data_IF_349540433378
#
_entry.id   IF_349540433378
#
_cell.length_a   1.000
_cell.length_b   1.000
_cell.length_c   1.000
_cell.angle_alpha   90.00
_cell.angle_beta   90.00
_cell.angle_gamma   90.00
#
_symmetry.space_group_name_H-M   'P 1'
#
loop_
_entity.id
_entity.type
_entity.pdbx_description
1 polymer ?
#
# COMPACT_ATOMS: atom_id res chain seq x y z
N UNK A 1 -2.54 8.55 -5.65
CA UNK A 1 -0.80 8.28 -6.19
C UNK A 1 -0.57 7.84 -7.30
N UNK A 2 -0.38 6.44 -7.48
CA UNK A 2 -0.30 5.17 -8.71
C UNK A 2 -0.41 6.32 -9.79
N UNK A 3 -1.53 6.12 -10.36
CA UNK A 3 -1.84 7.20 -11.29
C UNK A 3 -0.82 8.43 -11.95
N UNK A 4 -0.74 8.93 -10.95
CA UNK A 4 -0.06 10.59 -10.74
C UNK A 4 1.21 10.27 -11.54
N UNK A 5 2.05 9.01 -10.76
CA UNK A 5 3.39 8.45 -11.42
C UNK A 5 2.84 8.01 -12.42
N UNK A 6 2.15 7.68 -12.96
CA UNK A 6 2.36 7.05 -14.55
C UNK A 6 1.80 5.54 -14.56
N UNK A 7 1.94 4.91 -13.43
CA UNK A 7 0.77 3.09 -13.05
C UNK A 7 -0.38 3.61 -13.99
N UNK A 8 -1.11 2.10 -14.12
CA UNK A 8 -2.31 2.28 -14.36
C UNK A 8 -3.22 1.40 -13.96
N UNK A 9 -4.75 1.67 -13.58
CA UNK A 9 -5.44 0.40 -12.52
C UNK A 9 -6.41 -0.09 -13.91
N UNK A 10 -6.83 -1.12 -13.22
CA UNK A 10 -7.97 -1.80 -13.95
C UNK A 10 -8.91 -2.61 -12.56
N UNK A 11 -10.09 -2.72 -13.45
CA UNK A 11 -11.12 -3.18 -12.33
C UNK A 11 -10.89 -4.72 -12.31
N UNK A 12 -10.88 -5.25 -10.95
CA UNK A 12 -11.32 -6.59 -10.72
C UNK A 12 -12.00 -7.50 -10.96
N UNK A 13 -11.90 -8.32 -11.36
CA UNK A 13 -13.04 -9.54 -11.56
C UNK A 13 -14.12 -9.69 -10.13
N UNK A 14 -13.21 -10.24 -9.58
CA UNK A 14 -13.50 -10.08 -7.43
C UNK A 14 -13.12 -9.04 -6.94
N UNK A 15 -13.59 -8.06 -6.40
CA UNK A 15 -12.52 -7.06 -5.43
C UNK A 15 -12.39 -7.50 -4.28
N UNK A 16 -11.37 -6.72 -3.31
CA UNK A 16 -11.11 -7.50 -2.01
C UNK A 16 -12.26 -6.83 -1.01
N UNK A 17 -12.73 -7.40 -0.36
CA UNK A 17 -13.80 -7.19 0.44
C UNK A 17 -13.69 -7.92 1.95
N UNK A 18 -13.07 -7.65 2.86
CA UNK A 18 -13.17 -8.48 4.15
C UNK A 18 -12.33 -7.69 5.15
N UNK A 19 -12.13 -8.59 6.28
CA UNK A 19 -11.07 -8.19 7.31
C UNK A 19 -9.87 -8.95 7.67
N UNK A 20 -9.85 -10.00 6.75
CA UNK A 20 -8.87 -11.21 6.69
C UNK A 20 -7.79 -11.36 5.48
N UNK A 21 -7.71 -10.11 5.03
CA UNK A 21 -6.92 -10.27 3.91
C UNK A 21 -5.07 -10.28 4.05
N UNK A 22 -4.46 -11.27 4.14
CA UNK A 22 -3.13 -11.54 4.48
C UNK A 22 -2.58 -10.44 3.53
N UNK A 23 -1.81 -9.20 3.65
CA UNK A 23 -0.55 -9.01 2.87
C UNK A 23 0.77 -8.71 3.36
N UNK A 24 1.68 -9.09 2.36
CA UNK A 24 2.91 -9.63 2.27
C UNK A 24 4.09 -7.97 2.31
N UNK A 25 4.58 -7.26 3.32
CA UNK A 25 5.19 -5.98 3.45
C UNK A 25 7.21 -7.16 3.23
N UNK A 26 7.03 -6.21 1.64
CA UNK A 26 8.77 -6.23 1.42
C UNK A 26 9.57 -5.69 2.03
N UNK A 27 8.64 -4.52 2.99
CA UNK A 27 10.30 -3.53 3.16
C UNK A 27 10.17 -4.56 5.00
N UNK A 28 9.22 -4.49 5.94
CA UNK A 28 9.57 -5.09 7.13
C UNK A 28 9.70 -7.08 6.56
N UNK A 29 9.79 -7.26 5.74
CA UNK A 29 9.57 -8.95 5.54
C UNK A 29 8.57 -9.95 6.71
N UNK A 30 7.34 -9.24 6.81
CA UNK A 30 6.36 -9.59 7.68
C UNK A 30 5.01 -9.67 6.73
N UNK A 31 3.98 -10.44 7.07
CA UNK A 31 2.42 -10.53 6.54
C UNK A 31 1.68 -9.96 7.81
N UNK A 32 0.72 -9.25 7.70
CA UNK A 32 -0.25 -8.37 7.93
C UNK A 32 -1.64 -8.73 7.86
N UNK A 33 -2.23 -9.08 8.36
CA UNK A 33 -3.92 -9.06 8.08
C UNK A 33 -4.61 -7.86 7.98
N UNK A 34 -5.44 -7.36 7.18
CA UNK A 34 -6.10 -6.18 6.65
C UNK A 34 -7.39 -6.31 6.28
N UNK A 35 -7.66 -4.81 6.26
CA UNK A 35 -9.53 -4.38 6.07
C UNK A 35 -9.31 -4.23 4.54
N UNK A 36 -9.91 -5.10 3.69
CA UNK A 36 -9.79 -4.38 2.17
C UNK A 36 -11.19 -3.92 1.81
N UNK A 37 -11.44 -2.74 1.34
CA UNK A 37 -12.80 -2.56 0.27
C UNK A 37 -12.29 -1.95 -0.73
N UNK A 38 -12.12 -2.74 -1.81
CA UNK A 38 -12.14 -1.58 -3.21
C UNK A 38 -11.70 -2.95 -4.49
N UNK A 39 -12.28 -2.49 -5.55
CA UNK A 39 -12.95 -2.85 -6.96
C UNK A 39 -12.00 -2.83 -7.56
N UNK A 40 -10.98 -1.72 -7.71
CA UNK A 40 -10.07 -1.62 -8.89
C UNK A 40 -8.50 -1.81 -8.05
N UNK A 41 -7.27 -2.27 -8.79
CA UNK A 41 -6.13 -2.63 -8.46
C UNK A 41 -5.23 -1.83 -9.33
N UNK A 42 -3.84 -1.21 -8.48
CA UNK A 42 -2.48 -1.20 -9.58
C UNK A 42 -2.46 -1.97 -10.82
N UNK A 43 -2.16 -1.71 -11.89
CA UNK A 43 -1.55 -3.09 -12.49
C UNK A 43 -0.05 -3.04 -12.68
N UNK A 44 0.51 -4.25 -11.80
CA UNK A 44 1.94 -4.68 -12.03
C UNK A 44 2.47 -4.51 -13.18
N UNK A 45 2.49 -4.80 -14.42
CA UNK A 45 2.64 -4.32 -15.59
C UNK A 45 3.04 -2.48 -16.34
N UNK A 46 2.22 -1.61 -15.04
CA UNK A 46 2.40 -0.60 -15.41
C UNK A 46 3.56 0.34 -14.50
N UNK A 47 3.38 -0.51 -13.48
CA UNK A 47 4.65 -0.08 -12.57
C UNK A 47 6.13 0.22 -13.17
N UNK A 48 6.41 1.60 -13.36
CA UNK A 48 7.45 2.54 -13.67
C UNK A 48 8.77 2.17 -12.85
N UNK A 49 10.22 2.43 -12.87
CA UNK A 49 11.02 2.09 -12.18
C UNK A 49 12.11 3.07 -11.29
N UNK A 50 10.31 4.18 -11.51
CA UNK A 50 10.59 5.55 -10.19
C UNK A 50 9.98 4.48 -8.81
N UNK A 51 9.03 3.69 -9.19
CA UNK A 51 8.02 3.15 -8.15
C UNK A 51 8.34 1.76 -8.09
N UNK A 52 8.38 1.64 -6.16
CA UNK A 52 9.01 0.09 -5.43
C UNK A 52 7.46 -0.22 -4.94
N UNK A 53 7.37 -1.42 -5.36
CA UNK A 53 5.48 -2.17 -4.46
C UNK A 53 6.49 -2.80 -3.55
N UNK A 54 5.97 -2.06 -2.41
CA UNK A 54 6.20 -2.18 -0.94
C UNK A 54 5.21 -3.33 -0.68
N UNK A 55 3.80 -3.65 -0.84
CA UNK A 55 3.21 -4.45 -0.17
C UNK A 55 2.25 -5.26 -1.54
N UNK A 56 2.27 -6.95 -1.38
CA UNK A 56 1.41 -7.29 -1.98
C UNK A 56 0.10 -8.00 -1.74
N UNK A 57 -0.82 -8.32 -1.74
CA UNK A 57 -1.77 -9.22 -1.27
C UNK A 57 -0.97 -11.04 -1.98
N UNK A 58 -1.25 -11.93 -0.75
CA UNK A 58 -0.97 -13.06 -0.47
C UNK A 58 -2.27 -13.82 -1.61
N UNK A 59 -3.11 -13.57 -1.55
CA UNK A 59 -4.37 -14.33 -2.22
C UNK A 59 -3.78 -14.35 -3.88
N UNK A 60 -3.37 -12.96 -4.48
CA UNK A 60 -3.58 -13.07 -5.97
C UNK A 60 -2.61 -12.32 -6.44
N UNK A 61 -1.83 -12.06 -5.49
CA UNK A 61 0.17 -11.31 -5.57
C UNK A 61 -0.80 -9.50 -6.29
N UNK A 62 -1.90 -8.90 -6.23
CA UNK A 62 -2.26 -7.97 -6.43
C UNK A 62 -1.20 -6.53 -5.76
N UNK A 63 -1.31 -5.67 -6.07
CA UNK A 63 -0.07 -4.34 -5.34
C UNK A 63 -1.17 -3.88 -4.50
N UNK A 64 -0.75 -4.39 -2.94
CA UNK A 64 -1.22 -3.84 -1.95
C UNK A 64 -0.77 -2.19 -1.23
N UNK A 65 0.57 -1.81 -2.19
CA UNK A 65 1.14 -0.80 -1.46
C UNK A 65 2.25 -0.54 -2.12
N UNK A 66 2.81 0.86 -2.47
CA UNK A 66 3.77 1.39 -3.14
C UNK A 66 4.28 2.48 -2.69
N UNK A 67 5.80 3.27 -2.99
CA UNK A 67 6.47 3.73 -2.78
C UNK A 67 7.00 4.29 -3.92
N UNK A 68 7.85 5.40 -3.76
CA UNK A 68 8.43 6.52 -4.99
C UNK A 68 10.04 6.33 -4.61
N UNK A 69 10.79 5.94 -5.30
CA UNK A 69 12.13 6.21 -5.32
C UNK A 69 12.41 8.08 -5.01
N UNK A 70 13.54 7.91 -3.99
CA UNK A 70 13.87 9.30 -3.81
C UNK A 70 13.20 10.26 -3.62
N UNK A 71 11.64 10.11 -2.95
CA UNK A 71 10.85 10.96 -2.08
C UNK A 71 9.90 10.07 -0.93
N UNK A 72 9.78 10.96 -0.45
CA UNK A 72 9.23 10.97 0.89
C UNK A 72 7.81 10.31 0.88
N UNK A 73 7.02 9.46 0.23
CA UNK A 73 5.88 9.48 -0.82
C UNK A 73 5.73 7.88 -0.73
N UNK A 74 4.26 7.86 0.27
CA UNK A 74 4.05 5.94 -0.42
C UNK A 74 2.51 6.24 0.17
N UNK A 75 2.07 4.76 -0.45
CA UNK A 75 0.28 4.49 0.08
C UNK A 75 0.23 3.01 -0.05
N UNK A 76 -0.90 3.03 0.97
CA UNK A 76 -1.53 1.49 1.04
C UNK A 76 -2.85 1.55 0.19
N UNK A 77 -2.98 0.24 -0.61
CA UNK A 77 -4.60 -0.19 -1.15
C UNK A 77 -5.61 -0.16 -0.03
N UNK A 78 -5.10 -1.14 0.85
CA UNK A 78 -6.35 -1.43 2.30
C UNK A 78 -6.09 -0.20 3.26
N UNK A 79 -6.74 -0.66 4.20
CA UNK A 79 -7.50 0.49 5.24
C UNK A 79 -6.65 0.36 5.96
N UNK A 80 -5.47 1.09 6.97
CA UNK A 80 -4.65 1.10 7.70
C UNK A 80 -5.32 1.48 9.48
N UNK A 81 -6.50 2.17 9.13
CA UNK A 81 -7.12 2.70 10.61
C UNK A 81 -7.95 1.61 10.55
N UNK A 82 -8.40 0.42 9.97
CA UNK A 82 -9.13 -0.61 10.12
C UNK A 82 -10.79 0.05 10.59
N UNK A 83 -11.27 -0.75 11.45
CA UNK A 83 -12.28 -0.28 12.10
C UNK A 83 -13.84 -0.67 11.02
N UNK A 84 -14.69 -1.77 11.08
CA UNK A 84 -13.70 -2.94 11.43
C UNK A 84 -12.70 -4.04 11.47
N UNK A 85 -12.15 -4.54 12.34
CA UNK A 85 -10.80 -5.54 11.78
C UNK A 85 -9.29 -5.20 12.44
N UNK A 86 -8.78 -6.18 12.12
CA UNK A 86 -7.46 -6.08 12.77
C UNK A 86 -6.24 -4.86 12.61
N UNK A 87 -5.34 -4.93 13.52
CA UNK A 87 -4.73 -3.20 13.68
C UNK A 87 -2.93 -3.44 13.00
N UNK A 88 -2.70 -4.72 12.80
CA UNK A 88 -1.43 -4.62 12.37
C UNK A 88 -0.61 -3.92 11.47
N UNK A 89 -1.55 -2.87 10.48
CA UNK A 89 -0.87 -1.93 9.62
C UNK A 89 -1.21 -0.54 10.32
N UNK A 90 -1.65 -0.30 11.86
CA UNK A 90 -1.38 1.08 12.39
C UNK A 90 0.03 1.87 12.32
N UNK A 91 0.72 0.74 12.19
CA UNK A 91 2.30 1.51 12.19
C UNK A 91 2.50 2.18 10.92
N UNK A 92 1.80 2.78 10.14
CA UNK A 92 1.66 3.32 8.55
C UNK A 92 1.49 4.88 8.93
N UNK A 93 0.44 4.74 9.88
CA UNK A 93 0.72 6.12 10.72
C UNK A 93 1.65 7.08 11.01
N UNK A 94 2.47 6.27 12.22
CA UNK A 94 3.71 6.81 12.67
C UNK A 94 4.52 6.49 11.64
N UNK A 95 4.61 5.99 10.23
CA UNK A 95 5.71 6.14 9.23
C UNK A 95 5.26 7.18 9.18
N UNK A 96 4.25 7.50 8.86
CA UNK A 96 3.67 9.26 7.93
C UNK A 96 4.37 9.68 9.01
N UNK A 97 3.90 10.30 9.87
CA UNK A 97 3.93 11.69 10.63
C UNK A 97 5.84 11.60 10.67
N UNK A 98 6.44 10.59 11.02
CA UNK A 98 7.99 10.18 11.19
C UNK A 98 8.70 10.96 9.90
N UNK A 99 8.05 10.85 8.42
CA UNK A 99 8.05 11.58 7.32
C UNK A 99 8.26 12.57 7.65
N UNK A 100 6.98 13.14 7.55
CA UNK A 100 6.39 14.88 7.87
C UNK A 100 7.57 15.09 8.82
N UNK A 101 7.93 14.98 9.96
CA UNK A 101 9.16 15.25 10.92
C UNK A 101 10.46 15.40 10.08
N UNK A 102 10.56 14.41 9.28
CA UNK A 102 12.43 14.82 8.39
C UNK A 102 12.20 15.12 7.43
N UNK A 103 10.84 15.68 6.58
CA UNK A 103 10.99 16.35 5.67
C UNK A 103 10.87 18.01 6.43
N UNK A 104 10.46 18.24 7.48
CA UNK A 104 10.07 19.97 8.27
C UNK A 104 12.02 19.83 8.56
N UNK A 105 12.90 18.97 8.78
CA UNK A 105 14.19 18.83 9.29
C UNK A 105 15.19 19.25 8.48
N UNK A 106 14.70 19.03 7.23
CA UNK A 106 15.59 19.15 6.40
C UNK A 106 15.99 20.62 5.62
N UNK A 107 15.34 21.33 6.14
CA UNK A 107 15.34 23.02 6.19
C UNK A 107 16.86 23.97 5.97
#
# INVERSE_FOLDING_TARGET
MALAHGATTVKMHHGHRGANHPVKNHDQKNVEITVQNHGYVVQNKSISKNISVTHSSLFDNTIAGIKIENKPFFSVQYHPEASPGPHDSRYLFKKFIESIKNCAKKK
#
